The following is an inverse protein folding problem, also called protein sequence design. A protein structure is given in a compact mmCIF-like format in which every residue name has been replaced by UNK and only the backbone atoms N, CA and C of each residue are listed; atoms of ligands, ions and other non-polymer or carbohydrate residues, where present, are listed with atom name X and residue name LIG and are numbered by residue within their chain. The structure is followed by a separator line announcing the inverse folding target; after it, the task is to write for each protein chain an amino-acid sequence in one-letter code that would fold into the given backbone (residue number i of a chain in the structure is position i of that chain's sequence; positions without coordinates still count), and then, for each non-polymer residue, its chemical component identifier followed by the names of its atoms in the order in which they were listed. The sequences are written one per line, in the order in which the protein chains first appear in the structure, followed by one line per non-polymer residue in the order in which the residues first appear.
data_IF_013153292734
#
_entry.id   IF_013153292734
#
_cell.length_a   1.000
_cell.length_b   1.000
_cell.length_c   1.000
_cell.angle_alpha   90.00
_cell.angle_beta   90.00
_cell.angle_gamma   90.00
#
_symmetry.space_group_name_H-M   'P 1'
#
loop_
_entity.id
_entity.type
_entity.pdbx_description
1 polymer ?
#
# COMPACT_ATOMS: atom_id res chain seq x y z
N UNK A 1 7.24 6.82 9.24
CA UNK A 1 6.24 6.34 8.33
C UNK A 1 4.77 6.13 8.65
N UNK A 2 4.79 4.72 9.94
CA UNK A 2 3.85 4.53 10.28
C UNK A 2 2.66 5.26 11.40
N UNK A 3 3.81 5.78 11.94
CA UNK A 3 2.63 6.90 12.72
C UNK A 3 1.96 8.02 11.99
N UNK A 4 2.74 8.29 10.85
CA UNK A 4 2.11 9.10 10.06
C UNK A 4 0.72 8.59 9.49
N UNK A 5 0.90 7.48 8.80
CA UNK A 5 -0.28 6.13 8.37
C UNK A 5 -1.46 6.40 9.29
N UNK A 6 -1.12 5.88 10.72
CA UNK A 6 -1.93 5.53 11.52
C UNK A 6 -2.49 6.70 11.88
N UNK A 7 -2.08 7.95 12.01
CA UNK A 7 -2.74 9.32 12.58
C UNK A 7 -3.26 9.72 11.34
N UNK A 8 -3.40 9.18 10.03
CA UNK A 8 -3.82 9.81 8.58
C UNK A 8 -5.45 8.59 8.82
N UNK A 9 -4.99 7.36 9.36
CA UNK A 9 -6.03 6.49 9.76
C UNK A 9 -7.52 7.22 10.07
N UNK A 10 -6.61 7.52 11.44
CA UNK A 10 -7.66 8.23 12.42
C UNK A 10 -8.10 9.51 11.65
N UNK A 11 -7.95 10.27 11.11
CA UNK A 11 -8.15 11.47 10.62
C UNK A 11 -9.35 10.94 9.27
N UNK A 12 -9.35 10.10 8.80
CA UNK A 12 -10.17 9.43 8.22
C UNK A 12 -11.30 8.79 8.55
N UNK A 13 -11.03 8.22 9.43
CA UNK A 13 -12.05 7.78 10.84
C UNK A 13 -12.83 8.85 11.04
N UNK A 14 -12.57 10.06 11.68
CA UNK A 14 -13.00 10.89 12.36
C UNK A 14 -13.89 11.54 10.85
N UNK A 15 -13.55 12.37 9.52
CA UNK A 15 -13.65 12.26 8.68
C UNK A 15 -14.89 11.14 7.95
N UNK A 16 -15.29 10.57 8.67
CA UNK A 16 -15.87 8.89 7.94
C UNK A 16 -15.71 8.55 6.17
N UNK A 17 -14.39 8.72 6.01
CA UNK A 17 -13.86 8.21 5.03
C UNK A 17 -13.37 6.95 5.19
N UNK A 18 -13.86 6.15 4.31
CA UNK A 18 -12.64 4.90 3.75
C UNK A 18 -11.78 4.65 4.83
N UNK A 19 -11.74 3.56 5.12
CA UNK A 19 -10.07 3.28 5.70
C UNK A 19 -9.58 1.89 5.17
N UNK A 20 -8.84 1.49 5.66
CA UNK A 20 -7.94 -0.04 4.99
C UNK A 20 -8.31 -0.92 5.48
N UNK A 21 -8.90 -2.60 4.72
CA UNK A 21 -8.97 -3.55 5.56
C UNK A 21 -7.53 -3.73 5.76
N UNK A 22 -6.79 -3.90 5.41
CA UNK A 22 -5.06 -4.69 5.28
C UNK A 22 -4.02 -3.62 5.19
N UNK A 23 -3.04 -3.87 5.93
CA UNK A 23 -1.92 -3.37 5.60
C UNK A 23 -0.42 -4.13 5.47
N UNK A 24 -0.17 -3.85 4.48
CA UNK A 24 0.82 -4.73 3.96
C UNK A 24 2.46 -4.01 4.24
N UNK A 25 3.40 -5.23 4.71
CA UNK A 25 4.91 -4.90 4.83
C UNK A 25 5.76 -5.68 4.59
N UNK A 26 7.01 -5.10 4.21
CA UNK A 26 7.92 -6.08 3.93
C UNK A 26 9.02 -6.14 5.52
N UNK A 27 9.19 -7.33 5.52
CA UNK A 27 10.11 -7.44 7.18
C UNK A 27 11.11 -8.02 6.51
N UNK A 28 12.36 -7.15 7.25
CA UNK A 28 13.43 -8.55 7.11
C UNK A 28 13.27 -9.85 7.34
N UNK A 29 13.74 -10.61 6.21
CA UNK A 29 13.67 -12.21 6.52
C UNK A 29 14.10 -13.12 4.95
N UNK A 30 14.32 -13.83 5.38
CA UNK A 30 15.12 -14.42 3.98
C UNK A 30 14.00 -14.65 2.62
N UNK A 31 12.80 -14.77 3.04
CA UNK A 31 11.56 -14.97 2.84
C UNK A 31 11.22 -13.35 1.67
N UNK A 32 12.01 -12.59 2.09
CA UNK A 32 11.44 -10.81 1.41
C UNK A 32 12.71 -11.07 0.04
N UNK A 33 11.39 -10.57 -1.12
CA UNK A 33 12.22 -10.27 -2.18
C UNK A 33 11.29 -9.18 -3.04
N UNK A 34 11.01 -8.02 -2.35
CA UNK A 34 9.85 -7.12 -2.74
C UNK A 34 10.91 -5.77 -3.08
N UNK A 35 11.65 -5.94 -1.98
CA UNK A 35 12.77 -4.21 -1.78
C UNK A 35 14.08 -4.88 -1.45
N UNK A 36 14.73 -3.95 -1.97
CA UNK A 36 16.42 -4.93 -0.70
C UNK A 36 16.45 -3.67 0.41
N UNK A 37 17.06 -5.13 1.34
CA UNK A 37 16.81 -4.72 2.53
C UNK A 37 18.22 -3.79 3.06
N UNK A 38 17.75 -3.39 4.00
CA UNK A 38 19.27 -2.04 4.17
C UNK A 38 19.49 -1.77 5.23
N UNK A 39 18.57 -2.85 6.25
CA UNK A 39 19.50 -2.97 8.01
C UNK A 39 19.31 -4.10 7.66
N UNK A 40 20.12 -4.69 9.07
CA UNK A 40 20.23 -6.43 9.35
C UNK A 40 18.87 -6.82 9.80
N UNK A 41 18.60 -8.18 10.01
CA UNK A 41 17.69 -8.51 10.49
C UNK A 41 18.19 -8.96 11.80
N UNK A 42 17.03 -8.00 12.80
CA UNK A 42 16.87 -8.25 14.04
C UNK A 42 15.56 -9.41 14.41
N UNK A 43 16.48 -10.48 15.04
CA UNK A 43 15.36 -11.42 15.44
C UNK A 43 14.40 -10.38 16.27
N UNK A 44 13.30 -10.04 16.51
CA UNK A 44 12.88 -9.50 17.42
C UNK A 44 11.16 -9.36 17.62
N UNK A 45 10.23 -9.62 18.18
CA UNK A 45 8.94 -9.23 18.33
C UNK A 45 8.56 -8.34 17.22
N UNK A 46 7.13 -8.96 16.67
CA UNK A 46 6.24 -7.87 15.86
C UNK A 46 6.76 -6.41 15.90
N UNK A 47 6.89 -5.99 14.84
CA UNK A 47 6.77 -4.14 15.26
C UNK A 47 5.44 -3.77 16.10
N UNK A 48 5.71 -2.87 17.02
CA UNK A 48 4.63 -2.61 17.73
C UNK A 48 3.28 -1.55 17.17
N UNK A 49 3.59 -1.65 15.86
CA UNK A 49 2.26 -1.05 15.13
C UNK A 49 1.54 -1.96 14.52
N UNK A 50 1.66 -3.32 15.11
CA UNK A 50 1.03 -4.34 14.40
C UNK A 50 -0.17 -4.42 15.47
N UNK A 51 -0.22 -4.13 16.57
CA UNK A 51 -0.98 -3.74 17.61
C UNK A 51 -2.16 -2.73 17.10
N UNK A 52 -1.23 -1.64 16.84
CA UNK A 52 -2.06 -0.40 16.68
C UNK A 52 -2.78 -0.42 15.45
N UNK A 53 -2.34 -1.20 14.53
CA UNK A 53 -3.29 -1.49 13.29
C UNK A 53 -4.21 -2.53 13.68
N UNK A 54 -4.24 -3.56 14.56
CA UNK A 54 -5.22 -4.49 14.93
C UNK A 54 -6.53 -3.69 15.91
N UNK A 55 -6.30 -2.94 16.74
CA UNK A 55 -6.77 -2.20 17.44
C UNK A 55 -8.02 -1.29 16.44
N UNK A 56 -7.27 -0.88 15.60
CA UNK A 56 -8.11 -0.47 14.18
C UNK A 56 -8.69 -1.27 13.23
N UNK A 57 -9.10 -2.90 13.37
CA UNK A 57 -9.80 -3.97 12.75
C UNK A 57 -9.06 -4.24 11.30
N UNK A 58 -7.63 -3.50 11.10
CA UNK A 58 -7.10 -3.41 10.01
C UNK A 58 -5.60 -4.92 10.01
N UNK A 59 -5.77 -5.70 9.17
CA UNK A 59 -5.28 -6.73 8.99
C UNK A 59 -3.98 -6.90 8.78
N UNK A 60 -3.05 -7.66 9.59
CA UNK A 60 -1.63 -7.60 8.90
C UNK A 60 -1.03 -8.44 7.64
N UNK A 61 -0.57 -8.04 6.40
CA UNK A 61 -0.21 -9.32 5.35
C UNK A 61 1.37 -8.73 5.20
N UNK A 62 1.98 -9.77 5.36
CA UNK A 62 3.29 -9.93 5.31
C UNK A 62 3.86 -10.11 3.63
N UNK A 63 5.02 -9.24 3.00
CA UNK A 63 5.42 -9.70 1.85
C UNK A 63 6.39 -10.12 1.76
N UNK A 64 6.52 -11.82 1.37
CA UNK A 64 7.62 -13.10 1.06
C UNK A 64 7.37 -12.88 -0.20
N UNK A 65 7.74 -12.15 -0.99
CA UNK A 65 8.38 -11.84 -2.59
C UNK A 65 9.46 -12.63 -3.25
N UNK A 66 10.03 -13.24 -1.85
CA UNK A 66 11.23 -14.14 -2.17
C UNK A 66 11.24 -15.11 -3.66
N UNK A 67 11.64 -15.46 -4.69
CA UNK A 67 11.75 -15.48 -5.86
C UNK A 67 12.83 -17.02 -6.17
N UNK A 68 13.53 -16.78 -5.51
CA UNK A 68 14.63 -17.66 -4.92
C UNK A 68 14.80 -18.57 -4.51
N UNK A 69 14.00 -19.15 -3.58
CA UNK A 69 13.71 -19.87 -2.12
C UNK A 69 14.09 -21.28 -1.99
N UNK A 70 14.88 -22.03 -1.96
CA UNK A 70 15.24 -23.36 -1.36
C UNK A 70 14.51 -24.26 -0.47
N UNK A 71 14.45 -25.36 -0.38
CA UNK A 71 14.03 -25.99 0.94
C UNK A 71 14.51 -25.40 2.23
N UNK A 72 15.42 -25.37 2.32
CA UNK A 72 16.12 -24.91 3.46
C UNK A 72 16.21 -23.69 3.94
N UNK A 73 15.52 -22.84 3.16
CA UNK A 73 15.79 -21.70 3.70
C UNK A 73 13.83 -21.02 4.84
N UNK A 74 13.26 -22.82 4.05
CA UNK A 74 11.96 -22.49 4.67
C UNK A 74 12.43 -23.02 6.32
N UNK A 75 13.44 -23.03 6.65
CA UNK A 75 13.94 -23.14 8.15
C UNK A 75 14.19 -21.68 8.77
N UNK A 76 13.97 -20.57 8.06
CA UNK A 76 14.18 -19.52 8.44
C UNK A 76 13.44 -19.18 10.11
N UNK A 77 14.51 -18.85 11.12
CA UNK A 77 13.65 -18.23 12.28
C UNK A 77 12.96 -17.10 12.17
N UNK A 78 13.50 -16.26 11.28
CA UNK A 78 12.84 -15.00 11.93
C UNK A 78 11.49 -14.97 11.00
N UNK A 79 11.37 -15.33 9.87
CA UNK A 79 10.58 -15.71 8.37
C UNK A 79 9.17 -16.10 9.73
N UNK A 80 9.50 -17.84 9.81
CA UNK A 80 8.47 -18.07 10.99
C UNK A 80 8.04 -17.72 11.90
N UNK A 81 8.85 -16.81 12.74
CA UNK A 81 8.31 -16.12 13.83
C UNK A 81 7.13 -15.07 13.18
N UNK A 82 7.93 -14.25 12.04
CA UNK A 82 6.89 -13.14 11.68
C UNK A 82 5.76 -13.44 11.27
N UNK A 83 5.20 -14.92 10.25
CA UNK A 83 4.76 -15.35 9.99
C UNK A 83 3.82 -15.79 10.95
N UNK A 84 3.87 -16.12 12.42
CA UNK A 84 3.04 -16.12 13.37
C UNK A 84 2.17 -15.11 13.89
N UNK A 85 2.86 -13.65 13.27
CA UNK A 85 2.24 -12.14 14.00
C UNK A 85 1.42 -12.01 12.64
N UNK A 86 1.22 -12.82 11.47
CA UNK A 86 0.75 -12.24 10.45
C UNK A 86 -0.78 -12.75 10.15
N UNK A 87 -1.54 -11.93 9.61
CA UNK A 87 -3.49 -12.34 9.30
C UNK A 87 -3.37 -13.47 7.99
N UNK A 88 -1.86 -12.72 6.93
CA UNK A 88 -1.81 -13.36 6.39
C UNK A 88 -0.52 -12.95 5.05
N UNK A 89 -0.20 -13.32 3.99
CA UNK A 89 0.79 -13.29 3.49
C UNK A 89 0.41 -12.86 1.86
N UNK A 90 1.66 -12.42 1.15
CA UNK A 90 2.02 -12.03 -0.06
C UNK A 90 3.44 -13.12 -0.70
N UNK A 91 2.64 -13.95 -1.47
CA UNK A 91 4.02 -14.93 -1.53
C UNK A 91 4.36 -14.83 -3.29
N UNK A 92 5.39 -15.53 -3.63
CA UNK A 92 6.14 -15.32 -4.89
C UNK A 92 6.44 -16.78 -5.08
N UNK A 93 6.89 -17.46 -3.77
CA UNK A 93 7.20 -18.92 -4.02
C UNK A 93 6.84 -19.88 -4.00
N UNK A 94 6.18 -20.66 -4.77
CA UNK A 94 5.67 -22.21 -4.79
C UNK A 94 6.19 -22.88 -3.60
N UNK A 95 7.34 -23.09 -3.30
CA UNK A 95 7.75 -24.00 -2.28
C UNK A 95 7.25 -23.45 -1.21
N UNK A 96 7.27 -22.08 -0.87
CA UNK A 96 6.61 -21.31 0.36
C UNK A 96 5.21 -21.59 0.45
N UNK A 97 4.64 -21.45 -0.93
CA UNK A 97 2.69 -21.76 -0.47
C UNK A 97 2.69 -22.97 0.54
N UNK A 98 3.52 -23.67 -0.09
CA UNK A 98 3.32 -25.82 0.45
C UNK A 98 3.80 -25.81 1.74
N UNK A 99 4.75 -24.87 1.69
CA UNK A 99 5.16 -25.21 3.42
C UNK A 99 4.12 -24.28 4.14
N UNK A 100 3.52 -22.68 4.00
CA UNK A 100 2.37 -22.09 4.97
C UNK A 100 1.34 -22.93 4.72
N UNK A 101 0.66 -23.34 3.65
CA UNK A 101 -0.31 -24.07 3.25
C UNK A 101 -0.62 -25.35 4.34
N UNK A 102 0.17 -25.86 4.54
CA UNK A 102 0.70 -27.47 5.23
C UNK A 102 0.96 -27.57 6.86
N UNK A 103 1.80 -26.17 7.21
CA UNK A 103 2.04 -25.84 8.75
C UNK A 103 1.02 -24.89 9.51
N UNK A 104 0.71 -23.64 8.41
CA UNK A 104 0.02 -22.68 9.08
C UNK A 104 -1.36 -22.33 8.15
N UNK A 105 -2.46 -23.20 8.27
CA UNK A 105 -3.77 -23.12 7.38
C UNK A 105 -4.27 -22.07 7.91
N UNK A 106 -4.47 -21.08 8.79
CA UNK A 106 -4.93 -20.41 9.28
C UNK A 106 -4.72 -18.83 8.73
N UNK A 107 -3.40 -18.67 8.18
CA UNK A 107 -2.28 -17.77 7.45
C UNK A 107 -3.37 -17.46 5.99
N UNK A 108 -3.93 -16.65 5.88
CA UNK A 108 -4.27 -16.15 4.43
C UNK A 108 -3.20 -16.04 3.38
N UNK A 109 -3.50 -17.03 2.34
CA UNK A 109 -2.17 -16.96 1.16
C UNK A 109 -2.57 -15.88 0.02
N UNK A 110 -1.88 -15.01 -0.48
CA UNK A 110 -2.33 -14.09 -1.78
C UNK A 110 -0.92 -14.23 -2.41
N UNK A 111 -1.12 -14.99 -3.63
CA UNK A 111 -0.58 -14.94 -4.52
C UNK A 111 0.12 -13.14 -5.28
N UNK A 112 1.60 -13.64 -5.33
CA UNK A 112 2.02 -11.91 -5.24
C UNK A 112 2.33 -11.67 -7.06
N UNK A 113 1.92 -10.69 -7.87
CA UNK A 113 1.90 -10.16 -8.92
C UNK A 113 3.17 -10.71 -9.42
N UNK A 114 4.58 -10.89 -8.75
CA UNK A 114 5.96 -11.61 -9.16
C UNK A 114 5.88 -12.78 -9.44
N UNK A 115 4.67 -13.32 -9.48
CA UNK A 115 4.69 -14.44 -9.90
C UNK A 115 4.62 -14.73 -11.46
N UNK A 116 3.70 -13.92 -11.66
CA UNK A 116 3.50 -13.62 -13.46
C UNK A 116 4.31 -12.92 -13.82
N UNK A 117 5.46 -12.11 -13.42
CA UNK A 117 6.21 -11.36 -14.02
C UNK A 117 7.53 -12.40 -14.02
N UNK A 118 8.05 -13.41 -13.64
CA UNK A 118 9.08 -13.97 -13.40
C UNK A 118 8.56 -15.21 -14.32
N UNK A 119 7.42 -15.99 -13.70
CA UNK A 119 6.90 -17.63 -15.16
C UNK A 119 6.91 -16.36 -16.54
N UNK A 120 6.84 -15.63 -16.85
CA UNK A 120 7.03 -15.21 -18.10
C UNK A 120 5.82 -15.38 -18.67
N UNK A 121 4.44 -16.18 -17.94
CA UNK A 121 3.52 -16.74 -18.46
C UNK A 121 2.64 -15.11 -19.15
N UNK A 122 2.08 -15.64 -20.01
CA UNK A 122 1.30 -14.40 -20.87
C UNK A 122 0.34 -13.88 -19.67
N UNK A 123 -0.14 -12.68 -20.20
CA UNK A 123 -1.33 -12.26 -19.32
C UNK A 123 -2.68 -13.03 -19.86
N UNK A 124 -2.91 -14.31 -19.30
CA UNK A 124 -3.81 -15.21 -20.05
C UNK A 124 -4.95 -15.81 -18.35
N UNK A 125 -6.13 -16.23 -19.07
CA UNK A 125 -7.06 -16.51 -18.40
C UNK A 125 -6.74 -17.87 -17.11
N UNK A 126 -6.11 -19.15 -18.20
CA UNK A 126 -5.96 -20.02 -17.57
C UNK A 126 -4.54 -20.14 -16.19
N UNK A 127 -3.66 -18.66 -16.34
CA UNK A 127 -2.81 -18.61 -15.64
C UNK A 127 -3.34 -18.12 -14.38
N UNK A 128 -4.12 -17.24 -14.47
CA UNK A 128 -4.75 -16.64 -13.13
C UNK A 128 -6.28 -17.35 -12.31
N UNK A 129 -6.39 -18.42 -13.36
CA UNK A 129 -7.51 -19.08 -12.53
C UNK A 129 -6.70 -20.68 -11.76
N UNK A 130 -5.35 -20.81 -12.55
CA UNK A 130 -4.65 -21.72 -11.63
C UNK A 130 -4.43 -21.12 -10.63
N UNK A 131 -4.20 -19.60 -10.69
CA UNK A 131 -3.81 -18.95 -9.02
C UNK A 131 -5.01 -19.05 -8.44
N UNK A 132 -5.97 -18.52 -8.66
CA UNK A 132 -7.23 -18.60 -7.87
C UNK A 132 -7.61 -19.80 -7.38
N UNK A 133 -7.11 -21.11 -7.67
CA UNK A 133 -7.43 -22.50 -7.57
C UNK A 133 -6.59 -22.78 -6.49
N UNK A 134 -5.16 -22.08 -5.99
CA UNK A 134 -4.30 -22.55 -5.16
C UNK A 134 -4.19 -21.53 -4.00
N UNK A 135 -5.00 -20.51 -4.39
CA UNK A 135 -4.30 -19.24 -3.14
C UNK A 135 -5.97 -18.73 -2.82
N UNK A 136 -6.05 -18.02 -1.93
CA UNK A 136 -7.11 -17.65 -1.35
C UNK A 136 -7.25 -16.01 -2.08
N UNK A 137 -6.55 -15.26 -2.05
CA UNK A 137 -6.62 -13.89 -2.83
C UNK A 137 -5.31 -13.68 -4.13
N UNK A 138 -5.70 -13.19 -4.86
CA UNK A 138 -4.64 -13.40 -6.33
C UNK A 138 -4.14 -11.49 -6.48
N UNK A 139 -3.12 -11.18 -6.34
CA UNK A 139 -2.32 -9.85 -6.68
C UNK A 139 -2.74 -10.01 -8.43
N UNK A 140 -3.28 -9.00 -9.11
CA UNK A 140 -2.98 -8.59 -10.33
C UNK A 140 -2.13 -7.57 -10.50
N UNK A 141 -1.20 -7.15 -11.27
CA UNK A 141 -0.08 -5.87 -11.51
C UNK A 141 -0.84 -5.18 -12.48
N UNK A 142 -0.89 -3.48 -12.56
CA UNK A 142 -1.44 -2.54 -13.05
C UNK A 142 -0.91 -3.11 -14.63
N UNK A 143 0.28 -3.75 -15.01
CA UNK A 143 0.59 -3.91 -16.62
C UNK A 143 -0.69 -4.32 -16.83
N UNK A 144 -1.00 -5.66 -16.44
CA UNK A 144 -1.68 -6.87 -17.35
C UNK A 144 -3.16 -6.49 -17.05
N UNK A 145 -3.46 -4.91 -16.45
CA UNK A 145 -4.93 -4.58 -16.62
C UNK A 145 -4.93 -3.60 -18.08
N UNK A 146 -3.60 -3.01 -18.50
CA UNK A 146 -3.94 -2.33 -19.91
C UNK A 146 -3.68 -3.47 -20.66
N UNK A 147 -3.64 -2.42 -22.42
CA UNK A 147 -4.16 -2.71 -23.61
C UNK A 147 -2.70 -1.68 -23.48
N UNK A 148 -1.57 -2.38 -25.28
CA UNK A 148 -0.52 -2.05 -25.13
C UNK A 148 -0.57 -0.42 -25.50
N UNK A 149 -1.79 0.12 -26.16
CA UNK A 149 -2.37 1.06 -26.64
C UNK A 149 -1.47 2.76 -25.80
N UNK A 150 -1.08 3.32 -26.12
CA UNK A 150 -0.45 4.28 -25.60
C UNK A 150 -1.38 5.32 -24.78
N UNK A 151 -2.55 4.97 -24.61
CA UNK A 151 -2.87 5.63 -23.50
C UNK A 151 -3.35 4.85 -22.54
N UNK A 152 -3.17 3.65 -22.41
CA UNK A 152 -3.03 2.57 -21.40
C UNK A 152 -4.33 2.23 -21.08
N UNK A 153 -5.48 2.29 -21.88
CA UNK A 153 -6.90 1.49 -21.88
C UNK A 153 -6.67 0.17 -20.92
N UNK A 154 -7.69 0.22 -20.48
CA UNK A 154 -8.15 -0.98 -19.38
C UNK A 154 -8.77 -1.83 -20.89
N UNK A 155 -7.78 -3.24 -20.67
CA UNK A 155 -7.85 -4.41 -21.18
C UNK A 155 -9.27 -5.48 -20.66
N UNK A 156 -10.53 -4.67 -21.30
CA UNK A 156 -11.83 -5.33 -20.44
C UNK A 156 -11.85 -6.74 -20.48
N UNK A 157 -11.73 -7.44 -22.09
CA UNK A 157 -11.98 -8.63 -22.36
C UNK A 157 -11.07 -9.42 -22.15
N UNK A 158 -9.61 -9.41 -20.70
CA UNK A 158 -9.17 -10.06 -20.13
C UNK A 158 -10.01 -9.38 -18.77
N UNK A 159 -9.94 -8.50 -18.61
CA UNK A 159 -10.57 -8.23 -16.94
C UNK A 159 -11.63 -8.97 -16.92
N UNK A 160 -12.43 -9.19 -17.78
CA UNK A 160 -13.88 -10.01 -17.54
C UNK A 160 -13.54 -11.30 -17.68
N UNK A 161 -13.02 -11.91 -17.86
CA UNK A 161 -12.22 -13.11 -17.60
C UNK A 161 -11.39 -13.91 -16.17
N UNK A 162 -11.84 -12.79 -15.29
CA UNK A 162 -10.96 -13.02 -14.12
C UNK A 162 -11.73 -13.33 -12.79
N UNK A 163 -11.55 -14.12 -11.87
CA UNK A 163 -12.20 -14.03 -10.79
C UNK A 163 -12.14 -13.27 -9.93
N UNK A 164 -13.71 -12.46 -9.60
CA UNK A 164 -14.16 -11.02 -9.26
C UNK A 164 -13.80 -11.10 -7.51
N UNK A 165 -14.10 -12.22 -7.19
CA UNK A 165 -14.53 -12.45 -5.74
C UNK A 165 -12.41 -12.61 -4.64
N UNK A 166 -11.83 -13.53 -5.99
CA UNK A 166 -10.13 -13.37 -5.56
C UNK A 166 -8.91 -12.44 -6.11
N UNK A 167 -9.53 -11.70 -7.12
CA UNK A 167 -8.35 -10.89 -7.73
C UNK A 167 -8.47 -9.81 -7.23
N UNK A 168 -7.58 -9.44 -6.31
CA UNK A 168 -6.77 -8.41 -5.85
C UNK A 168 -6.42 -7.08 -6.97
N UNK A 169 -6.47 -6.22 -7.17
CA UNK A 169 -6.02 -5.02 -8.05
C UNK A 169 -5.38 -4.38 -7.72
N UNK A 170 -3.88 -4.30 -8.15
CA UNK A 170 -2.81 -3.48 -7.93
C UNK A 170 -2.99 -1.71 -8.57
N UNK A 171 -3.55 -0.90 -7.81
CA UNK A 171 -3.51 0.60 -8.47
C UNK A 171 -3.08 1.15 -9.12
N UNK A 172 -1.61 1.45 -8.35
CA UNK A 172 -0.49 1.40 -8.94
C UNK A 172 0.72 0.98 -9.11
N UNK A 173 2.03 0.80 -9.94
CA UNK A 173 2.84 0.54 -9.81
C UNK A 173 4.11 1.52 -9.95
N UNK A 174 5.17 1.44 -9.10
CA UNK A 174 6.78 2.29 -9.28
C UNK A 174 7.27 1.62 -10.51
N UNK A 175 7.03 0.47 -11.09
CA UNK A 175 8.00 0.48 -12.68
C UNK A 175 6.90 0.99 -13.77
N UNK A 176 8.06 0.58 -14.94
CA UNK A 176 7.34 1.03 -16.32
C UNK A 176 6.54 0.04 -16.92
N UNK A 177 5.50 0.45 -17.83
CA UNK A 177 5.05 -0.50 -18.61
C UNK A 177 5.70 -1.14 -19.39
N UNK A 178 5.63 -2.42 -19.52
CA UNK A 178 6.91 -3.37 -20.09
C UNK A 178 7.96 -3.13 -20.05
N UNK A 179 8.31 -3.10 -18.87
CA UNK A 179 9.88 -2.82 -18.39
C UNK A 179 10.89 -4.69 -18.46
N UNK A 180 11.64 -4.15 -19.79
CA UNK A 180 12.69 -5.57 -19.68
C UNK A 180 13.06 -6.12 -18.58
N UNK A 181 13.24 -5.05 -17.81
CA UNK A 181 14.35 -5.59 -16.86
C UNK A 181 13.53 -5.82 -15.44
N UNK A 182 11.98 -6.17 -15.42
CA UNK A 182 11.64 -6.41 -14.43
C UNK A 182 11.67 -7.97 -13.71
N UNK A 183 11.97 -8.65 -14.39
CA UNK A 183 12.67 -10.19 -13.72
C UNK A 183 13.74 -10.11 -13.21
N UNK A 184 15.01 -9.07 -14.06
CA UNK A 184 15.85 -9.09 -13.13
C UNK A 184 15.89 -8.25 -12.16
N UNK A 185 15.05 -7.37 -11.64
CA UNK A 185 15.46 -6.79 -10.81
C UNK A 185 14.40 -7.65 -9.33
N UNK A 186 13.68 -8.18 -9.54
CA UNK A 186 13.55 -9.22 -8.67
C UNK A 186 14.17 -10.26 -7.87
N UNK A 187 14.72 -10.66 -9.52
CA UNK A 187 15.70 -11.63 -8.65
C UNK A 187 16.47 -11.45 -8.33
N UNK A 188 17.37 -10.32 -8.49
CA UNK A 188 18.50 -9.43 -7.82
C UNK A 188 18.44 -8.78 -6.49
N UNK A 189 17.03 -8.60 -5.92
CA UNK A 189 16.43 -8.31 -5.16
C UNK A 189 16.59 -9.41 -3.53
N UNK A 190 15.61 -10.46 -4.83
CA UNK A 190 15.50 -11.88 -3.64
C UNK A 190 16.64 -12.15 -3.48
N UNK A 191 17.76 -12.15 -3.98
CA UNK A 191 19.17 -12.65 -3.92
C UNK A 191 19.56 -11.92 -2.98
N UNK A 192 19.65 -10.92 -3.14
CA UNK A 192 20.40 -9.58 -2.20
C UNK A 192 19.55 -9.97 -0.64
N UNK A 193 18.88 -9.79 -0.43
CA UNK A 193 17.64 -10.05 0.58
C UNK A 193 18.26 -11.97 1.69
N UNK A 194 18.56 -12.55 0.64
CA UNK A 194 19.00 -13.84 1.36
C UNK A 194 20.26 -14.06 1.63
N UNK A 195 20.99 -13.41 0.99
CA UNK A 195 22.64 -13.11 1.37
C UNK A 195 23.20 -11.99 2.22
N UNK A 196 22.40 -11.05 2.04
CA UNK A 196 22.73 -9.31 2.83
C UNK A 196 24.10 -9.54 2.60
N UNK A 197 24.91 -9.59 1.60
CA UNK A 197 26.40 -9.34 1.59
C UNK A 197 26.32 -7.89 0.76
N UNK A 198 27.22 -6.85 1.47
CA UNK A 198 28.14 -5.45 0.41
C UNK A 198 28.26 -5.71 -0.62
N UNK A 199 28.48 -7.39 -1.50
CA UNK A 199 28.74 -7.10 -2.79
C UNK A 199 27.25 -7.40 -3.21
N UNK A 200 25.93 -7.89 -2.60
CA UNK A 200 25.38 -8.30 -3.42
C UNK A 200 23.88 -6.79 -3.61
N UNK A 201 24.17 -6.06 -2.23
CA UNK A 201 23.93 -5.17 -2.06
C UNK A 201 24.55 -4.15 -3.60
N UNK A 202 25.51 -3.81 -3.14
CA UNK A 202 26.60 -3.01 -4.86
C UNK A 202 25.87 -3.98 -6.30
N UNK A 203 25.45 -4.86 -6.56
CA UNK A 203 24.97 -5.61 -7.46
C UNK A 203 23.32 -4.80 -7.90
N UNK A 204 22.74 -5.01 -6.59
CA UNK A 204 21.43 -3.99 -6.77
C UNK A 204 21.12 -2.63 -7.06
N UNK A 205 22.41 -1.95 -6.35
CA UNK A 205 22.16 -0.51 -6.57
C UNK A 205 22.92 -0.03 -8.18
N UNK A 206 24.00 -0.72 -8.41
CA UNK A 206 24.29 -0.69 -9.81
C UNK A 206 23.19 -0.41 -10.69
N UNK A 207 22.57 -2.10 -10.74
CA UNK A 207 21.05 -2.17 -11.64
C UNK A 207 20.43 -1.19 -11.72
N UNK A 208 20.25 -0.51 -10.65
CA UNK A 208 18.81 0.41 -10.06
C UNK A 208 19.43 1.52 -11.09
N UNK A 209 21.02 2.41 -10.65
CA UNK A 209 21.59 3.12 -11.48
C UNK A 209 21.79 3.40 -12.89
N UNK A 210 21.71 2.24 -13.50
CA UNK A 210 22.03 1.81 -15.12
C UNK A 210 20.50 1.68 -15.69
N UNK A 211 19.75 0.32 -14.85
CA UNK A 211 18.18 0.21 -15.78
C UNK A 211 17.08 0.58 -15.31
N UNK A 212 17.16 1.17 -13.74
CA UNK A 212 16.21 1.38 -13.62
C UNK A 212 15.14 3.03 -14.09
N UNK A 213 14.66 2.89 -15.00
CA UNK A 213 13.82 4.27 -15.41
C UNK A 213 13.36 5.23 -14.36
N UNK A 214 12.80 4.21 -13.41
CA UNK A 214 11.77 4.99 -12.31
C UNK A 214 12.82 5.60 -11.39
N UNK A 215 14.09 5.24 -11.51
CA UNK A 215 15.55 5.95 -10.25
C UNK A 215 15.95 7.14 -11.46
N UNK A 216 15.99 6.87 -12.46
CA UNK A 216 17.00 7.81 -13.06
C UNK A 216 16.13 8.63 -13.64
N UNK A 217 14.85 8.86 -13.90
CA UNK A 217 13.93 10.26 -14.19
C UNK A 217 13.87 10.48 -13.27
N UNK A 218 14.74 11.69 -12.45
CA UNK A 218 14.11 12.38 -11.39
C UNK A 218 12.83 13.69 -12.09
N UNK A 219 11.91 13.02 -13.06
CA UNK A 219 10.67 14.45 -13.53
C UNK A 219 9.64 12.81 -13.76
N UNK A 220 8.62 12.64 -12.45
CA UNK A 220 7.41 11.39 -13.51
C UNK A 220 7.81 10.33 -13.24
N UNK A 221 7.32 9.27 -12.14
CA UNK A 221 7.69 8.17 -12.26
C UNK A 221 6.16 7.66 -13.64
N UNK A 222 6.28 6.38 -14.06
CA UNK A 222 5.80 6.13 -15.30
C UNK A 222 4.10 6.08 -14.89
N UNK A 223 3.04 6.34 -16.13
CA UNK A 223 2.17 6.24 -15.68
C UNK A 223 0.77 5.25 -15.53
N UNK A 224 1.82 4.21 -14.50
CA UNK A 224 0.88 3.13 -13.85
C UNK A 224 0.14 3.30 -13.25
N UNK A 225 -0.88 4.39 -13.59
CA UNK A 225 -1.96 4.78 -12.41
C UNK A 225 -3.30 4.43 -13.08
N UNK A 226 -3.93 3.68 -12.24
CA UNK A 226 -5.37 3.17 -12.83
C UNK A 226 -6.33 4.83 -12.20
N UNK A 227 -7.02 5.40 -13.07
CA UNK A 227 -8.00 6.52 -12.86
C UNK A 227 -8.59 6.25 -11.80
N UNK A 228 -9.10 7.41 -11.66
CA UNK A 228 -10.93 7.07 -10.82
C UNK A 228 -12.04 6.62 -11.96
N UNK A 229 -12.43 6.84 -12.44
CA UNK A 229 -12.93 6.58 -14.35
C UNK A 229 -12.74 4.84 -14.20
N UNK A 230 -11.16 4.72 -14.07
CA UNK A 230 -10.74 2.84 -14.32
C UNK A 230 -11.46 2.15 -13.27
N UNK A 231 -11.45 2.82 -11.71
CA UNK A 231 -11.26 2.17 -10.84
C UNK A 231 -12.78 1.72 -10.48
N UNK A 232 -14.06 2.98 -10.90
CA UNK A 232 -15.00 2.69 -11.39
C UNK A 232 -15.77 1.81 -12.14
N UNK A 233 -15.19 1.88 -13.22
CA UNK A 233 -15.22 0.58 -14.06
C UNK A 233 -15.06 -0.56 -13.94
N UNK A 234 -13.73 -0.65 -12.93
CA UNK A 234 -13.89 -1.81 -12.37
C UNK A 234 -14.51 -2.55 -11.70
N UNK A 235 -14.91 -1.67 -10.76
CA UNK A 235 -15.98 -1.83 -9.55
C UNK A 235 -17.48 -2.27 -10.04
N UNK A 236 -17.99 -1.41 -11.41
CA UNK A 236 -19.15 -1.86 -11.69
C UNK A 236 -19.04 -3.14 -12.21
N UNK A 237 -18.11 -3.70 -12.73
CA UNK A 237 -17.48 -5.15 -13.19
C UNK A 237 -17.44 -6.00 -12.31
N UNK A 238 -17.78 -5.75 -10.78
CA UNK A 238 -17.44 -6.43 -9.96
C UNK A 238 -16.79 -6.55 -9.07
N UNK A 239 -15.21 -6.03 -8.98
CA UNK A 239 -14.41 -6.24 -8.30
C UNK A 239 -13.91 -5.19 -6.89
N UNK A 240 -13.92 -5.82 -6.08
CA UNK A 240 -13.98 -5.04 -4.30
C UNK A 240 -12.51 -4.90 -3.92
N UNK A 241 -11.74 -5.80 -4.35
CA UNK A 241 -10.71 -5.51 -3.36
C UNK A 241 -8.88 -4.58 -4.67
N UNK A 242 -8.62 -3.84 -3.80
CA UNK A 242 -8.01 -2.63 -4.56
C UNK A 242 -6.35 -2.86 -3.85
N UNK A 243 -5.44 -2.35 -4.05
CA UNK A 243 -4.07 -2.49 -2.95
C UNK A 243 -3.25 -1.41 -3.93
N UNK A 244 -2.94 -0.62 -2.56
CA UNK A 244 -1.83 0.05 -3.31
C UNK A 244 -0.71 -0.33 -3.11
N UNK A 245 0.24 0.10 -3.59
CA UNK A 245 1.93 -0.31 -3.51
C UNK A 245 2.54 0.96 -3.33
N UNK A 246 3.79 1.18 -2.06
CA UNK A 246 4.84 2.31 -2.47
C UNK A 246 4.98 2.69 -1.21
N UNK A 247 4.22 1.81 -0.08
CA UNK A 247 4.08 2.31 2.01
C UNK A 247 5.80 2.33 1.86
N UNK A 248 6.91 2.00 1.22
CA UNK A 248 8.13 2.12 1.68
C UNK A 248 9.12 3.42 0.96
N UNK A 249 7.96 4.43 0.14
CA UNK A 249 8.34 5.50 0.21
C UNK A 249 7.87 6.71 0.67
N UNK A 250 8.40 7.88 0.28
CA UNK A 250 7.90 9.00 1.19
C UNK A 250 7.22 9.22 1.83
N UNK A 251 6.29 9.36 3.03
CA UNK A 251 5.44 9.19 3.27
C UNK A 251 4.19 10.33 2.36
N UNK A 252 4.78 11.02 2.11
CA UNK A 252 3.86 12.49 1.19
C UNK A 252 3.39 11.80 0.18
N UNK A 253 3.82 11.00 -0.35
CA UNK A 253 3.66 10.02 -2.00
C UNK A 253 2.90 9.14 -1.28
N UNK A 254 2.39 8.39 -0.40
CA UNK A 254 1.70 7.02 0.37
C UNK A 254 0.34 8.07 0.32
N UNK A 255 0.79 8.92 1.06
CA UNK A 255 -0.58 9.84 1.94
C UNK A 255 -1.73 10.76 0.33
N UNK A 256 -0.54 11.29 -0.31
CA UNK A 256 -1.35 11.47 -1.98
C UNK A 256 -1.65 10.73 -2.73
N UNK A 257 -0.96 9.72 -2.66
CA UNK A 257 -1.78 8.15 -3.51
C UNK A 257 -3.01 7.64 -2.70
N UNK A 258 -3.06 7.75 -1.57
CA UNK A 258 -4.41 7.30 -0.89
C UNK A 258 -5.48 8.11 -1.37
N UNK A 259 -5.09 9.50 -0.82
CA UNK A 259 -5.88 10.37 -0.88
C UNK A 259 -6.91 10.34 -2.43
N UNK A 260 -6.06 10.03 -3.56
CA UNK A 260 -6.36 9.70 -4.91
C UNK A 260 -8.16 9.13 -5.42
N UNK A 261 -7.72 8.02 -4.23
CA UNK A 261 -8.41 7.10 -4.52
C UNK A 261 -9.61 6.77 -3.19
N UNK A 262 -9.33 7.41 -2.25
CA UNK A 262 -10.75 7.87 -1.15
C UNK A 262 -11.45 8.80 -1.23
N UNK A 263 -10.82 9.65 -1.84
CA UNK A 263 -11.56 11.18 -1.56
C UNK A 263 -12.04 11.47 -3.42
N UNK A 264 -13.26 12.11 -3.25
CA UNK A 264 -13.61 12.53 -4.48
C UNK A 264 -12.57 13.20 -5.34
N UNK A 265 -12.75 13.57 -6.38
CA UNK A 265 -11.62 14.02 -7.34
C UNK A 265 -11.92 15.66 -6.95
N UNK A 266 -12.99 15.86 -7.11
CA UNK A 266 -13.11 17.08 -6.61
C UNK A 266 -12.86 18.44 -5.80
N UNK A 267 -12.45 17.60 -4.86
CA UNK A 267 -11.79 18.52 -3.26
C UNK A 267 -10.46 17.67 -3.35
N UNK A 268 -9.75 16.66 -3.71
CA UNK A 268 -8.37 16.04 -3.67
C UNK A 268 -7.35 17.28 -3.71
N UNK A 269 -7.20 18.66 -4.78
CA UNK A 269 -6.52 19.63 -4.98
C UNK A 269 -6.60 20.26 -3.54
N UNK A 270 -7.21 20.65 -2.64
CA UNK A 270 -7.56 20.97 -1.40
C UNK A 270 -6.95 20.56 -0.62
N UNK A 271 -7.00 18.85 -0.31
CA UNK A 271 -6.69 18.17 0.16
C UNK A 271 -5.21 17.95 0.08
N UNK A 272 -4.42 18.12 -1.39
CA UNK A 272 -3.39 17.81 -1.68
C UNK A 272 -2.69 18.68 -0.98
N UNK A 273 -2.84 19.99 -0.93
CA UNK A 273 -2.52 21.31 -0.70
C UNK A 273 -2.11 21.47 0.27
N UNK A 274 -3.23 21.23 1.26
CA UNK A 274 -3.29 20.47 2.61
C UNK A 274 -1.68 19.89 3.13
N UNK A 275 -2.00 18.70 2.62
CA UNK A 275 -0.98 18.09 3.03
C UNK A 275 0.45 18.34 2.33
N UNK A 276 0.87 19.06 1.15
CA UNK A 276 1.81 19.51 0.69
C UNK A 276 2.30 20.55 2.13
N UNK A 277 1.24 21.32 2.16
CA UNK A 277 1.85 22.53 3.36
C UNK A 277 2.47 21.80 5.13
N UNK A 278 2.05 20.64 4.88
CA UNK A 278 2.01 19.80 6.03
C UNK A 278 3.08 18.92 6.65
N UNK A 279 3.56 18.52 5.06
CA UNK A 279 4.90 17.99 4.70
C UNK A 279 5.96 18.75 4.72
N UNK A 280 5.99 19.80 4.60
CA UNK A 280 7.18 21.07 4.97
C UNK A 280 7.32 21.55 5.98
N UNK A 281 6.16 21.04 6.60
CA UNK A 281 6.71 21.87 8.29
C UNK A 281 6.58 20.65 9.33
N UNK A 282 8.07 20.73 10.54
CA UNK A 282 8.89 19.75 10.85
C UNK A 282 8.40 19.73 11.84
N UNK A 283 7.24 19.74 12.46
CA UNK A 283 6.42 19.54 13.37
C UNK A 283 5.20 18.86 13.50
N UNK A 284 5.63 17.50 13.13
CA UNK A 284 3.90 16.47 12.96
C UNK A 284 2.67 16.58 14.30
N UNK A 285 2.96 17.06 15.18
CA UNK A 285 2.35 16.91 16.82
C UNK A 285 1.86 18.27 16.77
N UNK A 286 1.88 19.24 16.11
CA UNK A 286 1.24 20.66 16.00
C UNK A 286 -0.40 20.61 15.12
N UNK A 287 -0.43 20.08 14.38
CA UNK A 287 -0.89 20.11 12.74
C UNK A 287 -2.17 19.21 13.12
N UNK A 288 -2.57 18.89 13.75
CA UNK A 288 -4.43 18.27 13.70
C UNK A 288 -5.36 19.53 13.61
N UNK A 289 -5.05 20.84 14.18
CA UNK A 289 -5.80 22.00 13.59
C UNK A 289 -5.73 22.42 12.74
N UNK A 290 -4.76 22.33 11.83
CA UNK A 290 -4.39 23.67 10.48
C UNK A 290 -5.07 22.29 9.35
N UNK A 291 -5.03 20.84 9.38
CA UNK A 291 -5.27 20.23 8.91
C UNK A 291 -6.87 19.49 8.42
N UNK A 292 -7.50 19.74 10.09
CA UNK A 292 -9.21 20.13 10.53
C UNK A 292 -9.51 21.56 9.87
N UNK A 293 -8.64 22.66 10.04
CA UNK A 293 -9.34 24.10 9.13
C UNK A 293 -9.79 23.90 7.82
N UNK A 294 -8.27 22.71 6.97
CA UNK A 294 -8.31 23.17 5.62
C UNK A 294 -9.58 22.07 5.39
N UNK A 295 -9.57 21.16 5.76
CA UNK A 295 -11.11 19.90 5.49
C UNK A 295 -12.01 20.86 5.92
N UNK A 296 -12.30 21.50 6.61
CA UNK A 296 -13.44 22.60 7.03
C UNK A 296 -14.15 23.11 5.76
N UNK A 297 -12.76 23.87 5.57
CA UNK A 297 -12.37 24.22 4.45
C UNK A 297 -13.11 23.85 2.95
N UNK A 298 -12.51 22.88 2.94
CA UNK A 298 -13.00 21.89 1.31
C UNK A 298 -14.21 21.10 1.67
N UNK A 299 -15.05 20.66 2.70
CA UNK A 299 -16.17 20.58 3.01
C UNK A 299 -17.26 21.72 2.57
N UNK A 300 -16.98 22.69 3.43
CA UNK A 300 -17.82 23.98 2.74
C UNK A 300 -17.75 24.67 0.93
N UNK A 301 -16.44 24.51 0.73
CA UNK A 301 -16.48 24.36 -0.62
C UNK A 301 -16.98 23.80 -1.37
N UNK A 302 -17.10 22.10 -1.05
CA UNK A 302 -18.27 20.60 -1.75
C UNK A 302 -19.68 21.41 -1.39
N UNK A 303 -19.69 22.18 -0.52
CA UNK A 303 -20.91 22.35 -0.04
C UNK A 303 -21.92 23.69 -1.27
N UNK A 304 -21.12 24.07 -2.10
CA UNK A 304 -21.39 25.07 -3.25
C UNK A 304 -21.73 23.96 -4.18
N UNK A 305 -22.69 24.21 -5.33
CA UNK A 305 -22.82 23.34 -6.26
C UNK A 305 -22.03 23.27 -7.42
N UNK A 306 -21.60 21.87 -7.92
CA UNK A 306 -22.84 21.21 -7.60
C UNK A 306 -22.31 19.58 -7.06
N UNK A 307 -22.86 19.73 -5.38
CA UNK A 307 -22.68 18.08 -5.05
C UNK A 307 -24.26 18.13 -4.89
N UNK A 308 -24.70 16.68 -5.16
CA UNK A 308 -26.10 16.01 -4.54
C UNK A 308 -26.23 16.07 -3.60
N UNK A 309 -27.87 16.03 -2.85
CA UNK A 309 -27.87 15.97 -1.80
C UNK A 309 -27.62 14.89 -0.71
N UNK A 310 -27.03 13.70 -1.70
CA UNK A 310 -26.82 12.58 -0.93
C UNK A 310 -25.48 12.65 -0.46
N UNK A 311 -24.46 13.46 -1.13
CA UNK A 311 -23.13 14.28 -0.97
C UNK A 311 -23.65 15.20 0.34
N UNK A 312 -24.36 16.01 0.02
CA UNK A 312 -24.54 17.13 0.99
C UNK A 312 -25.01 16.44 2.67
N UNK A 313 -25.78 15.44 2.62
CA UNK A 313 -26.26 14.49 3.69
C UNK A 313 -24.71 13.95 4.33
N UNK A 314 -24.18 13.29 3.57
CA UNK A 314 -23.30 12.66 3.86
C UNK A 314 -21.97 14.08 4.59
N UNK A 315 -21.40 14.64 3.70
CA UNK A 315 -20.91 15.80 4.39
C UNK A 315 -21.48 17.16 5.71
N UNK A 316 -22.99 17.15 5.77
CA UNK A 316 -23.88 17.38 7.26
C UNK A 316 -23.36 16.45 8.47
N UNK A 317 -23.27 15.28 8.30
CA UNK A 317 -23.09 14.55 9.52
C UNK A 317 -21.76 14.26 10.39
N UNK A 318 -20.82 15.06 8.96
CA UNK A 318 -19.54 15.03 9.94
C UNK A 318 -19.88 16.67 11.09
N UNK A 319 -20.45 17.71 10.70
CA UNK A 319 -19.86 19.04 11.53
C UNK A 319 -20.23 18.70 13.07
N UNK A 320 -21.09 17.82 13.74
CA UNK A 320 -20.97 17.84 14.89
C UNK A 320 -19.81 16.94 15.77
N UNK A 321 -19.59 16.49 14.81
CA UNK A 321 -18.73 14.96 15.55
C UNK A 321 -17.33 15.97 15.81
N UNK A 322 -16.85 16.44 14.18
CA UNK A 322 -15.06 17.21 14.29
C UNK A 322 -15.55 18.41 15.07
N UNK A 323 -16.61 18.52 15.44
CA UNK A 323 -16.64 20.22 16.55
C UNK A 323 -16.48 19.52 18.50
N UNK A 324 -16.68 18.26 18.23
CA UNK A 324 -16.14 17.68 19.38
C UNK A 324 -14.66 17.28 20.02
N UNK A 325 -14.23 16.84 18.86
CA UNK A 325 -13.05 16.80 18.71
C UNK A 325 -11.82 17.92 19.01
N UNK A 326 -12.48 18.39 18.40
CA UNK A 326 -11.96 20.02 18.39
C UNK A 326 -11.75 20.41 19.92
N UNK A 327 -12.71 20.76 20.76
CA UNK A 327 -13.16 20.70 22.28
C UNK A 327 -12.08 20.05 22.78
N UNK A 328 -12.04 18.89 22.89
CA UNK A 328 -11.83 17.64 23.65
C UNK A 328 -9.76 18.18 23.48
N UNK A 329 -9.55 17.81 22.04
CA UNK A 329 -8.23 18.63 21.80
C UNK A 329 -7.91 20.08 22.06
N UNK A 330 -8.73 20.59 22.22
CA UNK A 330 -8.48 22.30 23.24
C UNK A 330 -8.60 22.15 24.46
N UNK A 331 -9.27 21.40 24.91
CA UNK A 331 -9.16 21.00 26.47
C UNK A 331 -7.64 20.36 26.90
N UNK A 332 -7.30 19.62 25.91
CA UNK A 332 -5.81 19.36 26.13
C UNK A 332 -4.77 19.58 26.36
N UNK A 333 -4.83 21.12 24.99
CA UNK A 333 -3.84 21.35 25.06
C UNK A 333 -3.99 22.68 26.35
N UNK A 334 -4.71 23.19 26.57
CA UNK A 334 -5.07 23.71 27.88
C UNK A 334 -4.45 23.32 29.17
N UNK A 335 -4.60 22.13 29.50
CA UNK A 335 -4.20 21.37 30.47
C UNK A 335 -2.09 21.48 30.56
N UNK A 336 -1.82 20.87 29.19
CA UNK A 336 -0.33 21.67 29.27
C UNK A 336 0.38 22.47 28.97
N UNK A 337 -0.19 23.46 28.73
CA UNK A 337 0.17 25.24 28.89
C UNK A 337 0.20 25.33 30.81
N UNK A 338 -0.52 24.89 31.11
CA UNK A 338 -0.78 25.12 32.72
C UNK A 338 0.43 24.12 33.18
N UNK A 339 1.07 23.09 32.86
CA UNK A 339 2.16 22.53 33.83
C UNK A 339 3.58 23.28 33.40
N UNK A 340 4.57 23.56 34.89
CA UNK A 340 5.41 25.01 35.03
C UNK A 340 6.50 24.53 34.59
N UNK A 341 6.72 23.38 33.73
CA UNK A 341 8.33 22.75 33.29
C UNK A 341 8.56 22.91 32.17
N UNK A 342 8.09 23.70 31.12
CA UNK A 342 8.45 24.13 30.24
C UNK A 342 9.28 25.36 30.14
N UNK A 343 10.11 25.99 30.93
CA UNK A 343 12.02 26.48 30.94
C UNK A 343 12.87 25.69 31.30
N UNK A 344 13.00 25.15 30.17
CA UNK A 344 14.72 24.95 30.19
C UNK A 344 15.25 24.40 29.02
#
# INVERSE_FOLDING_TARGET
MDGALLNFLELLETCGLPTFAEVYGTMPCKWDGGRPIRTQLSPGAPPPVFEQYRKKGIEIYLTFNSNQLTEEDLDDEVGNKLLQEADGVIIASPILNDYIRDKYPNVSRTASCIQSIISHRNKTQDHYKKLCDEYDKVVIGTTHLFNADPERSLDLKFIDQLDRDKIEIMVNDNCTFDCPHRTTHHTLVARHNKIQTKESFQKVVQFFQTYCSANLTAKGGTNLILTNAMIATLKQMGFRHFKLAGRDLPGSYVLIEIVRYIVPERIQPLISMSLSHILQSSAINSFIPVLQHHIKMALASATQPPASEAEQQAILSFVPVLQSHINDALAFVHRIQKSPDAKQ
#
